data_IF_966791412202
#
_entry.id   IF_966791412202
#
_cell.length_a   1.000
_cell.length_b   1.000
_cell.length_c   1.000
_cell.angle_alpha   90.00
_cell.angle_beta   90.00
_cell.angle_gamma   90.00
#
_symmetry.space_group_name_H-M   'P 1'
#
loop_
_entity.id
_entity.type
_entity.pdbx_description
1 polymer ?
#
# COMPACT_ATOMS: atom_id res chain seq x y z
N UNK A 1 -4.46 -8.72 4.37
CA UNK A 1 -3.02 -7.75 3.61
C UNK A 1 -3.57 -7.29 2.64
N UNK A 2 -2.78 -5.32 3.21
CA UNK A 2 -3.19 -4.73 2.27
C UNK A 2 -1.66 -4.39 1.67
N UNK A 3 -1.87 -3.82 0.02
CA UNK A 3 -1.12 -3.64 -0.83
C UNK A 3 -1.13 -2.10 -0.88
N UNK A 4 0.09 -1.74 -0.63
CA UNK A 4 -0.53 0.02 -0.96
C UNK A 4 0.51 0.34 -2.39
N UNK A 5 -0.30 1.36 -3.24
CA UNK A 5 -0.12 1.53 -4.33
C UNK A 5 -0.46 3.16 -4.73
N UNK A 6 0.35 3.96 -5.04
CA UNK A 6 0.04 5.09 -5.23
C UNK A 6 -0.88 5.50 -6.51
N UNK A 7 -1.44 4.72 -7.32
CA UNK A 7 -2.07 4.66 -8.43
C UNK A 7 -3.93 4.13 -7.56
N UNK A 8 -3.43 3.69 -6.85
CA UNK A 8 -4.92 3.01 -6.07
C UNK A 8 -6.24 4.10 -5.93
N UNK A 9 -7.23 3.90 -6.08
CA UNK A 9 -8.39 5.14 -6.20
C UNK A 9 -8.92 4.98 -4.90
N UNK A 10 -8.93 4.56 -3.62
CA UNK A 10 -9.19 4.36 -2.80
C UNK A 10 -7.97 4.48 -1.39
N UNK A 11 -8.15 5.65 -0.55
CA UNK A 11 -7.47 6.11 0.24
C UNK A 11 -7.36 4.73 1.50
N UNK A 12 -5.63 4.61 1.76
CA UNK A 12 -6.06 3.77 3.00
C UNK A 12 -6.84 3.97 4.31
N UNK A 13 -7.88 3.39 4.71
CA UNK A 13 -8.12 3.46 6.01
C UNK A 13 -7.54 3.19 7.13
N UNK A 14 -8.03 3.47 8.09
CA UNK A 14 -7.36 3.04 9.45
C UNK A 14 -8.41 1.68 9.52
N UNK A 15 -7.33 0.84 9.16
CA UNK A 15 -8.06 -0.53 9.43
C UNK A 15 -6.88 -1.97 9.85
N UNK A 16 -7.77 -2.31 10.65
CA UNK A 16 -6.62 -3.83 11.31
C UNK A 16 -6.00 -4.32 9.65
N UNK A 17 -4.76 -4.35 10.03
CA UNK A 17 -3.93 -4.82 8.44
C UNK A 17 -2.96 -6.20 9.51
N UNK A 18 -2.71 -7.50 9.41
CA UNK A 18 -1.77 -7.99 9.82
C UNK A 18 -0.48 -7.56 9.00
N UNK A 19 -0.50 -7.52 7.84
CA UNK A 19 0.41 -6.94 6.67
C UNK A 19 0.13 -6.26 5.88
N UNK A 20 1.58 -5.33 5.57
CA UNK A 20 1.42 -4.25 4.65
C UNK A 20 2.62 -4.88 3.69
N UNK A 21 1.70 -4.52 2.41
CA UNK A 21 3.14 -4.60 1.34
C UNK A 21 3.46 -3.30 0.49
N UNK A 22 4.75 -2.96 0.89
CA UNK A 22 5.12 -1.72 -0.19
C UNK A 22 6.06 -2.17 -0.92
N UNK A 23 6.38 -1.13 -2.38
CA UNK A 23 6.89 -1.16 -2.99
C UNK A 23 7.81 -0.31 -2.96
N UNK A 24 9.43 -0.60 -3.93
CA UNK A 24 10.65 -0.01 -3.60
C UNK A 24 10.59 1.26 -4.41
N UNK A 25 11.41 2.20 -5.19
CA UNK A 25 11.15 3.27 -6.03
C UNK A 25 10.41 3.52 -6.98
N UNK A 26 10.33 2.18 -8.11
CA UNK A 26 9.69 2.01 -9.12
C UNK A 26 8.14 1.83 -9.00
N UNK A 27 7.68 1.51 -7.95
CA UNK A 27 6.07 1.52 -7.84
C UNK A 27 5.73 0.22 -8.76
N UNK A 28 4.77 -0.46 -8.77
CA UNK A 28 4.26 -1.46 -9.19
C UNK A 28 3.79 -1.91 -10.65
N UNK A 29 4.67 -3.10 -11.56
CA UNK A 29 4.53 -3.36 -12.55
C UNK A 29 3.07 -4.44 -12.46
N UNK A 30 2.23 -3.47 -13.72
CA UNK A 30 0.59 -4.46 -13.70
C UNK A 30 0.92 -5.36 -13.42
N UNK A 31 1.56 -6.46 -14.18
CA UNK A 31 2.10 -7.95 -14.54
C UNK A 31 2.19 -8.51 -12.83
N UNK A 32 2.72 -7.59 -12.51
CA UNK A 32 2.88 -8.54 -10.80
C UNK A 32 1.56 -8.17 -10.05
N UNK A 33 0.55 -7.62 -10.38
CA UNK A 33 -0.68 -7.57 -9.54
C UNK A 33 -1.78 -8.98 -9.39
N UNK A 34 -1.23 -10.00 -10.08
CA UNK A 34 -2.50 -11.13 -10.48
C UNK A 34 -2.53 -12.27 -9.19
N UNK A 35 -0.84 -12.04 -8.27
CA UNK A 35 -1.02 -12.97 -7.02
C UNK A 35 -1.26 -12.16 -5.99
N UNK A 36 -1.40 -11.01 -5.97
CA UNK A 36 -2.16 -10.42 -5.21
C UNK A 36 -4.22 -9.99 -5.23
N UNK A 37 -4.06 -10.13 -6.50
CA UNK A 37 -5.57 -10.05 -6.55
C UNK A 37 -6.07 -11.63 -6.19
N UNK A 38 -5.81 -12.60 -6.60
CA UNK A 38 -6.41 -13.89 -6.37
C UNK A 38 -6.16 -14.54 -5.02
N UNK A 39 -5.56 -13.57 -3.66
CA UNK A 39 -5.26 -13.20 -2.64
C UNK A 39 -6.25 -12.71 -1.59
N UNK A 40 -6.92 -11.82 -2.80
CA UNK A 40 -8.13 -10.88 -2.06
C UNK A 40 -7.26 -10.10 -1.05
N UNK A 41 -6.09 -9.68 -1.84
CA UNK A 41 -5.76 -8.11 -0.90
C UNK A 41 -6.48 -7.29 -1.64
N UNK A 42 -6.44 -6.10 -0.40
CA UNK A 42 -6.91 -4.43 -0.66
C UNK A 42 -5.59 -3.80 -1.11
N UNK A 43 -5.83 -2.85 -2.20
CA UNK A 43 -5.43 -2.33 -2.86
C UNK A 43 -5.57 -0.28 -2.40
N UNK A 44 -4.74 -0.27 -1.82
CA UNK A 44 -4.65 1.52 -0.67
C UNK A 44 -3.79 2.14 -1.53
N UNK A 45 -3.71 3.60 -1.38
CA UNK A 45 -3.51 4.64 -1.52
C UNK A 45 -2.99 5.43 0.10
N UNK A 46 -1.83 5.69 0.34
CA UNK A 46 -1.43 6.17 1.33
C UNK A 46 -1.94 7.24 1.57
N UNK A 47 -1.37 8.22 1.01
CA UNK A 47 -2.01 9.79 0.75
C UNK A 47 -2.02 10.33 -0.84
N UNK A 48 -2.44 11.68 -0.95
CA UNK A 48 -1.96 12.19 -2.03
C UNK A 48 -0.75 12.11 -3.07
N UNK A 49 0.32 12.41 -1.53
CA UNK A 49 1.40 12.84 -2.34
C UNK A 49 2.48 11.59 -2.46
N UNK A 50 3.20 11.90 -3.52
CA UNK A 50 4.13 10.62 -4.01
C UNK A 50 5.12 10.13 -3.04
N UNK A 51 5.01 9.69 -2.08
CA UNK A 51 6.03 9.22 -1.08
C UNK A 51 7.30 8.41 -1.38
N UNK A 52 8.37 8.34 -1.01
CA UNK A 52 9.82 7.50 -0.97
C UNK A 52 9.68 5.92 -0.76
N UNK A 53 10.35 5.25 -0.97
CA UNK A 53 10.05 3.59 -0.66
C UNK A 53 10.29 3.41 1.02
N UNK A 54 11.37 4.44 1.20
CA UNK A 54 11.29 4.72 2.86
C UNK A 54 10.33 5.27 3.78
N UNK A 55 9.71 6.53 2.92
CA UNK A 55 8.80 7.08 4.08
C UNK A 55 7.50 6.42 3.81
N UNK A 56 7.39 5.94 2.96
CA UNK A 56 5.81 4.68 2.73
C UNK A 56 5.65 4.11 3.56
N UNK A 57 6.21 3.44 4.53
CA UNK A 57 5.90 2.41 5.78
C UNK A 57 5.71 3.14 6.70
N UNK A 58 6.57 4.50 7.36
CA UNK A 58 6.67 5.23 8.38
C UNK A 58 5.06 5.63 8.90
N UNK A 59 4.83 6.32 7.03
CA UNK A 59 3.92 7.09 7.10
C UNK A 59 2.13 5.84 7.45
N UNK A 60 2.41 4.79 6.71
CA UNK A 60 1.03 3.95 6.60
C UNK A 60 1.21 3.83 8.29
N UNK A 61 2.51 3.77 8.76
CA UNK A 61 2.42 2.69 10.84
C UNK A 61 2.07 4.14 11.37
N UNK A 62 2.20 5.46 11.04
CA UNK A 62 1.82 6.41 11.85
C UNK A 62 -0.30 6.85 11.75
N UNK A 63 -0.60 6.31 10.43
CA UNK A 63 -2.46 6.43 10.27
C UNK A 63 -2.44 5.19 10.90
N UNK A 64 -1.94 4.04 11.36
CA UNK A 64 -2.28 3.13 12.55
C UNK A 64 -2.08 3.48 13.48
N UNK A 65 -1.89 3.96 14.52
CA UNK A 65 -1.42 4.59 15.76
C UNK A 65 -0.31 3.70 16.23
N UNK A 66 0.82 3.10 15.44
CA UNK A 66 2.26 1.64 15.82
C UNK A 66 3.15 3.04 15.37
#
# INVERSE_FOLDING_TARGET
MCVLNQNAKKIFPQMITDLFIFRGEFGFSENKFGPFEKNKSKFCKICENILRAETAPLVALSIQNI
#
